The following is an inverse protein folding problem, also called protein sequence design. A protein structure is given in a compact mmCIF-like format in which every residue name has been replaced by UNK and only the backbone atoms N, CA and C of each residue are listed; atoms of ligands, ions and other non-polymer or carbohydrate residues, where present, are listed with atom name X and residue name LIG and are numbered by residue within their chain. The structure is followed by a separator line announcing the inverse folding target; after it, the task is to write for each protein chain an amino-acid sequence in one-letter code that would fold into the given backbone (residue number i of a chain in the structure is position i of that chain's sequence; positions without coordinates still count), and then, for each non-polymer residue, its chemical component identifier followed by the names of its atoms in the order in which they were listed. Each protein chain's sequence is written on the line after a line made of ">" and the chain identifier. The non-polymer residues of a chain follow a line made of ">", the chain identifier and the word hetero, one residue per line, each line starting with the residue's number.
data_IF_765414427169
#
_entry.id   IF_765414427169
#
_cell.length_a   1.000
_cell.length_b   1.000
_cell.length_c   1.000
_cell.angle_alpha   90.00
_cell.angle_beta   90.00
_cell.angle_gamma   90.00
#
_symmetry.space_group_name_H-M   'P 1'
#
loop_
_entity.id
_entity.type
_entity.pdbx_description
1 polymer ?
#
# COMPACT_ATOMS: atom_id res chain seq x y z
N UNK A 1 -46.08 -28.07 17.34
CA UNK A 1 -44.78 -28.30 17.71
C UNK A 1 -43.98 -27.58 16.66
N UNK A 2 -43.33 -26.23 17.01
CA UNK A 2 -42.77 -25.65 15.70
C UNK A 2 -41.18 -25.70 15.95
N UNK A 3 -40.48 -26.04 15.12
CA UNK A 3 -38.95 -25.73 14.77
C UNK A 3 -38.63 -24.51 15.03
N UNK A 4 -37.47 -24.18 15.41
CA UNK A 4 -36.58 -23.14 15.49
C UNK A 4 -35.44 -23.52 14.28
N UNK A 5 -35.41 -22.65 13.23
CA UNK A 5 -33.90 -22.82 12.32
C UNK A 5 -32.82 -22.12 13.21
N UNK A 6 -31.73 -23.33 13.40
CA UNK A 6 -30.20 -22.64 14.33
C UNK A 6 -29.58 -22.25 13.22
N UNK A 7 -29.47 -20.90 13.66
CA UNK A 7 -28.60 -19.81 12.81
C UNK A 7 -27.18 -20.01 13.49
N UNK A 8 -26.81 -20.76 13.02
CA UNK A 8 -24.82 -20.90 13.11
C UNK A 8 -24.18 -19.72 12.70
N UNK A 9 -23.85 -18.51 12.63
CA UNK A 9 -22.91 -17.27 12.18
C UNK A 9 -21.73 -18.34 12.61
N UNK A 10 -20.71 -18.60 11.80
CA UNK A 10 -19.75 -19.44 11.69
C UNK A 10 -18.54 -17.87 12.19
N UNK A 11 -18.30 -17.40 12.79
CA UNK A 11 -16.68 -16.63 12.86
C UNK A 11 -15.76 -17.35 12.09
N UNK A 12 -15.33 -17.07 11.23
CA UNK A 12 -13.64 -17.61 10.66
C UNK A 12 -12.93 -17.29 11.59
N UNK A 13 -12.74 -18.07 12.32
CA UNK A 13 -11.83 -17.66 13.39
C UNK A 13 -10.56 -18.71 13.05
N UNK A 14 -9.52 -18.13 12.47
CA UNK A 14 -8.55 -18.54 11.79
C UNK A 14 -7.74 -19.85 11.86
N UNK A 15 -8.54 -21.24 11.13
CA UNK A 15 -7.96 -22.40 11.20
C UNK A 15 -6.59 -22.12 11.06
N UNK A 16 -6.02 -22.38 12.11
CA UNK A 16 -4.33 -22.63 11.79
C UNK A 16 -3.96 -24.07 11.14
N UNK A 17 -3.34 -23.76 9.56
CA UNK A 17 -2.61 -25.31 9.42
C UNK A 17 -1.24 -25.44 9.87
N UNK A 18 -0.96 -26.57 9.83
CA UNK A 18 0.53 -27.27 10.23
C UNK A 18 1.24 -27.16 8.56
N UNK A 19 2.32 -27.06 8.24
CA UNK A 19 2.72 -27.19 7.25
C UNK A 19 4.42 -28.07 7.61
N UNK A 20 5.26 -29.22 6.79
CA UNK A 20 6.36 -29.01 7.29
C UNK A 20 7.56 -28.49 6.38
N UNK A 21 8.35 -28.50 6.38
CA UNK A 21 9.11 -27.14 5.34
C UNK A 21 10.58 -28.00 5.64
N UNK A 22 11.32 -28.30 4.49
CA UNK A 22 13.21 -29.06 4.68
C UNK A 22 13.54 -27.88 4.14
N UNK A 23 14.56 -27.28 4.97
CA UNK A 23 15.59 -25.97 4.46
C UNK A 23 16.68 -26.41 4.16
N UNK A 24 17.12 -25.77 3.31
CA UNK A 24 19.16 -26.21 2.75
C UNK A 24 19.66 -25.55 4.65
N UNK A 25 20.94 -25.81 4.73
CA UNK A 25 21.55 -25.82 6.57
C UNK A 25 21.59 -24.07 6.03
N UNK A 26 22.21 -23.43 5.20
CA UNK A 26 22.27 -21.92 4.93
C UNK A 26 20.96 -21.33 5.25
N UNK A 27 20.33 -21.52 4.69
CA UNK A 27 18.82 -21.16 5.09
C UNK A 27 17.90 -20.87 6.33
N UNK A 28 18.50 -22.27 6.89
CA UNK A 28 17.67 -22.42 8.10
C UNK A 28 18.49 -21.57 9.36
N UNK A 29 19.92 -21.34 8.68
CA UNK A 29 20.82 -20.22 9.31
C UNK A 29 20.66 -18.81 9.20
N UNK A 30 20.43 -18.49 7.95
CA UNK A 30 19.86 -17.17 7.88
C UNK A 30 18.34 -16.78 8.60
N UNK A 31 17.35 -17.72 8.60
CA UNK A 31 16.11 -17.84 8.97
C UNK A 31 16.47 -17.92 11.07
N UNK A 32 17.64 -18.39 11.48
CA UNK A 32 17.36 -18.54 13.01
C UNK A 32 18.12 -16.81 13.27
N UNK A 33 18.84 -16.44 12.42
CA UNK A 33 19.59 -14.86 12.57
C UNK A 33 18.29 -14.00 12.44
N UNK A 34 17.30 -14.00 11.36
CA UNK A 34 16.36 -13.31 11.13
C UNK A 34 15.30 -13.18 12.42
N UNK A 35 14.84 -14.29 12.83
CA UNK A 35 14.22 -14.80 14.01
C UNK A 35 14.71 -13.61 15.58
N UNK A 36 16.15 -14.05 15.69
CA UNK A 36 16.75 -13.24 16.99
C UNK A 36 16.91 -11.70 16.37
N UNK A 37 17.60 -11.62 15.47
CA UNK A 37 17.44 -10.01 15.51
C UNK A 37 16.48 -8.99 15.07
N UNK A 38 15.17 -9.32 14.65
CA UNK A 38 13.80 -8.66 14.93
C UNK A 38 13.18 -9.07 15.77
N UNK A 39 13.60 -9.98 17.01
CA UNK A 39 12.56 -10.62 18.15
C UNK A 39 11.57 -11.18 17.82
N UNK A 40 11.72 -12.18 16.73
CA UNK A 40 10.49 -12.52 16.31
C UNK A 40 10.60 -13.27 17.90
N UNK A 41 8.67 -14.14 17.61
CA UNK A 41 8.32 -14.82 18.81
C UNK A 41 9.06 -16.43 18.20
N UNK A 42 8.70 -16.52 17.00
CA UNK A 42 9.22 -17.89 16.84
C UNK A 42 9.53 -17.94 15.22
N UNK A 43 10.35 -18.66 14.68
CA UNK A 43 10.24 -19.41 12.80
C UNK A 43 9.07 -19.44 12.59
N UNK A 44 7.97 -20.34 12.65
CA UNK A 44 6.76 -19.97 12.13
C UNK A 44 6.36 -18.47 12.12
N UNK A 45 6.43 -17.72 12.84
CA UNK A 45 6.31 -16.46 12.92
C UNK A 45 6.72 -15.86 11.83
N UNK A 46 8.22 -15.83 11.63
CA UNK A 46 9.17 -15.61 10.56
C UNK A 46 8.43 -15.84 9.27
N UNK A 47 8.55 -17.13 9.40
CA UNK A 47 7.82 -17.41 7.67
C UNK A 47 6.37 -17.55 7.38
N UNK A 48 5.71 -17.07 8.19
CA UNK A 48 4.04 -16.62 8.27
C UNK A 48 4.52 -14.98 7.66
N UNK A 49 5.57 -14.11 8.13
CA UNK A 49 5.26 -13.06 7.95
C UNK A 49 6.13 -12.83 5.99
N UNK A 50 6.98 -13.88 6.11
CA UNK A 50 7.72 -13.78 4.99
C UNK A 50 6.51 -14.32 3.49
N UNK A 51 5.66 -15.29 3.99
CA UNK A 51 4.70 -15.72 3.19
C UNK A 51 3.62 -14.68 3.25
N UNK A 52 3.18 -14.05 4.10
CA UNK A 52 1.90 -12.87 4.10
C UNK A 52 2.87 -11.88 2.90
N UNK A 53 4.33 -11.38 2.89
CA UNK A 53 4.99 -10.36 2.80
C UNK A 53 4.57 -10.42 0.71
N UNK A 54 4.94 -11.42 0.71
CA UNK A 54 5.45 -12.54 -0.66
C UNK A 54 3.99 -12.58 -1.25
N UNK A 55 3.07 -13.08 -0.63
CA UNK A 55 1.44 -12.86 -1.54
C UNK A 55 1.17 -11.54 -1.45
N UNK A 56 1.62 -10.43 -0.68
CA UNK A 56 0.95 -9.23 -0.83
C UNK A 56 2.05 -8.64 -2.16
N UNK A 57 3.07 -8.65 -2.20
CA UNK A 57 3.82 -8.31 -3.72
C UNK A 57 2.99 -9.56 -4.62
N UNK A 58 3.16 -10.44 -4.46
CA UNK A 58 2.25 -10.84 -5.98
C UNK A 58 0.71 -9.97 -6.13
N UNK A 59 0.05 -9.96 -5.63
CA UNK A 59 -0.91 -9.45 -5.26
C UNK A 59 -1.21 -7.79 -6.30
N UNK A 60 -0.22 -7.29 -5.62
CA UNK A 60 0.55 -5.68 -6.76
C UNK A 60 1.00 -6.01 -7.94
N UNK A 61 1.76 -7.28 -8.46
CA UNK A 61 1.37 -7.77 -9.42
C UNK A 61 0.05 -8.28 -10.68
N UNK A 62 -0.72 -8.26 -9.44
CA UNK A 62 -2.22 -8.59 -10.19
C UNK A 62 -3.04 -7.55 -10.62
N UNK A 63 -2.81 -6.63 -9.87
CA UNK A 63 -3.62 -4.83 -9.85
C UNK A 63 -4.75 -5.02 -9.49
N UNK A 64 -5.51 -5.98 -9.12
CA UNK A 64 -6.93 -6.05 -8.52
C UNK A 64 -7.40 -5.49 -7.01
N UNK A 65 -5.91 -5.42 -6.42
CA UNK A 65 -6.69 -5.19 -5.02
C UNK A 65 -6.55 -3.95 -3.99
N UNK A 66 -7.47 -3.34 -3.51
CA UNK A 66 -7.17 -2.21 -2.80
C UNK A 66 -6.12 -2.25 -1.68
N UNK A 67 -5.56 -1.14 -1.98
CA UNK A 67 -3.86 -1.34 -1.21
C UNK A 67 -4.15 -0.26 -0.40
N UNK A 68 -3.47 -0.14 0.78
CA UNK A 68 -3.11 1.56 1.42
C UNK A 68 -1.21 1.37 0.99
N UNK A 69 -0.75 2.37 0.98
CA UNK A 69 0.71 2.59 0.85
C UNK A 69 1.43 4.10 0.97
N UNK A 70 2.34 4.02 0.58
CA UNK A 70 3.40 5.64 0.63
C UNK A 70 3.81 5.28 -0.50
N UNK A 71 3.58 6.98 -0.97
CA UNK A 71 4.49 6.93 -2.56
C UNK A 71 5.16 8.04 -1.53
N UNK A 72 6.84 8.11 -1.94
CA UNK A 72 7.56 8.78 -1.53
C UNK A 72 8.74 9.36 -2.50
N UNK A 73 8.31 10.65 -2.69
CA UNK A 73 9.60 10.93 -3.89
C UNK A 73 10.67 12.50 -3.24
N UNK A 74 11.88 12.62 -3.51
CA UNK A 74 12.37 13.29 -3.60
C UNK A 74 12.92 14.32 -4.62
N UNK A 75 12.90 15.61 -4.63
CA UNK A 75 12.97 16.48 -5.65
C UNK A 75 13.21 17.87 -5.49
N UNK A 76 13.83 18.51 -6.64
CA UNK A 76 14.43 20.05 -6.43
C UNK A 76 13.50 20.91 -6.48
N UNK A 77 13.01 21.58 -5.69
CA UNK A 77 11.63 22.81 -5.51
C UNK A 77 12.16 24.22 -6.17
N UNK A 78 13.47 23.74 -6.77
CA UNK A 78 13.88 25.16 -8.13
C UNK A 78 13.73 24.74 -9.21
N UNK A 79 13.07 23.92 -9.26
CA UNK A 79 13.00 23.62 -11.21
C UNK A 79 11.85 23.79 -11.34
N UNK A 80 11.16 24.84 -12.29
CA UNK A 80 10.05 25.46 -13.34
C UNK A 80 9.06 25.30 -12.41
N UNK A 81 8.01 24.76 -12.68
CA UNK A 81 6.91 24.68 -12.30
C UNK A 81 6.53 23.46 -11.63
N UNK A 82 7.78 22.83 -11.22
CA UNK A 82 7.38 21.59 -10.70
C UNK A 82 6.67 21.21 -9.16
N UNK A 83 6.53 22.41 -8.53
CA UNK A 83 5.52 22.29 -7.39
C UNK A 83 3.91 22.51 -7.41
N UNK A 84 3.48 23.33 -9.03
CA UNK A 84 2.31 23.71 -9.41
C UNK A 84 1.97 22.08 -9.81
N UNK A 85 2.54 21.39 -10.84
CA UNK A 85 2.54 19.97 -11.72
C UNK A 85 2.54 18.95 -10.34
N UNK A 86 2.87 19.14 -9.30
CA UNK A 86 2.46 17.88 -8.10
C UNK A 86 1.31 18.26 -7.74
N UNK A 87 1.10 19.42 -7.31
CA UNK A 87 -0.66 19.82 -6.78
C UNK A 87 -1.56 19.69 -7.89
N UNK A 88 -1.10 20.08 -9.18
CA UNK A 88 -1.88 19.21 -9.95
C UNK A 88 -2.45 18.09 -10.41
N UNK A 89 -1.15 17.03 -9.94
CA UNK A 89 -1.32 15.73 -10.09
C UNK A 89 -2.13 15.20 -8.86
N UNK A 90 -2.06 15.67 -7.33
CA UNK A 90 -2.46 15.07 -6.32
C UNK A 90 -3.68 15.69 -6.50
N UNK A 91 -4.30 17.15 -6.81
CA UNK A 91 -5.96 17.16 -6.93
C UNK A 91 -6.40 16.51 -8.23
N UNK A 92 -5.95 15.93 -8.78
CA UNK A 92 -6.25 15.08 -9.83
C UNK A 92 -6.56 13.29 -9.37
N UNK A 93 -5.70 13.16 -8.52
CA UNK A 93 -5.79 11.84 -7.91
C UNK A 93 -6.44 12.00 -6.34
N UNK A 94 -7.46 12.77 -5.80
CA UNK A 94 -7.45 13.40 -4.68
C UNK A 94 -8.73 11.94 -4.24
N UNK A 95 -8.82 11.14 -4.69
CA UNK A 95 -10.11 9.82 -4.05
C UNK A 95 -9.00 8.72 -3.66
N UNK A 96 -7.46 8.72 -4.23
CA UNK A 96 -6.34 8.07 -3.67
C UNK A 96 -5.11 8.36 -2.72
N UNK A 97 -5.46 9.85 -2.61
CA UNK A 97 -4.48 10.58 -1.89
C UNK A 97 -4.66 11.28 -0.54
N UNK A 98 -4.97 10.36 0.10
CA UNK A 98 -5.02 10.72 1.96
C UNK A 98 -4.81 11.98 2.16
N UNK A 99 -3.13 12.08 2.42
CA UNK A 99 -3.13 13.30 3.01
C UNK A 99 -1.02 13.50 2.46
N UNK A 100 -0.53 14.53 2.59
CA UNK A 100 1.06 14.49 2.36
C UNK A 100 1.56 15.56 3.22
N UNK A 101 3.21 14.42 3.40
CA UNK A 101 3.76 15.32 4.61
C UNK A 101 5.24 15.61 3.77
N UNK A 102 5.49 17.26 3.76
CA UNK A 102 6.34 17.97 3.31
C UNK A 102 7.84 18.15 4.21
N UNK A 103 8.74 17.53 3.74
CA UNK A 103 10.04 17.71 4.35
C UNK A 103 11.09 18.39 3.72
N UNK A 104 11.64 19.60 4.30
CA UNK A 104 13.01 20.71 3.88
C UNK A 104 13.43 19.57 4.06
N UNK A 105 14.34 19.47 2.66
CA UNK A 105 15.98 19.06 3.03
C UNK A 105 17.08 20.18 2.88
N UNK A 106 18.43 20.29 2.24
CA UNK A 106 19.41 21.21 1.97
C UNK A 106 19.14 21.41 0.46
N UNK A 107 19.39 22.42 0.16
CA UNK A 107 19.97 22.61 -1.07
C UNK A 107 18.66 22.85 -1.93
N UNK A 108 17.35 23.37 -1.79
CA UNK A 108 16.27 23.70 -2.40
C UNK A 108 15.60 21.83 -2.59
N UNK A 109 16.57 20.68 -1.88
CA UNK A 109 15.63 19.66 -2.08
C UNK A 109 14.43 19.30 -1.25
N UNK A 110 13.31 18.64 -1.40
CA UNK A 110 11.95 18.80 -0.74
C UNK A 110 12.20 17.15 -0.55
N UNK A 111 11.96 16.57 0.02
CA UNK A 111 11.43 14.91 0.58
C UNK A 111 9.61 15.05 0.99
N UNK A 112 8.87 14.39 -0.11
CA UNK A 112 7.29 14.30 0.31
C UNK A 112 6.85 13.09 0.26
N UNK A 113 6.15 12.89 1.35
CA UNK A 113 5.69 11.37 1.37
C UNK A 113 3.91 11.75 1.64
N UNK A 114 3.39 10.73 0.30
CA UNK A 114 1.93 11.22 0.08
C UNK A 114 1.33 9.61 0.84
N UNK A 115 0.03 9.55 1.74
CA UNK A 115 -0.24 8.66 1.61
C UNK A 115 -1.19 8.21 0.96
N UNK A 116 -1.71 7.10 0.98
CA UNK A 116 -2.65 6.82 -0.46
C UNK A 116 -3.45 5.40 0.07
N UNK A 117 -4.21 5.59 -0.74
CA UNK A 117 -5.36 4.13 -1.01
C UNK A 117 -6.00 3.92 -2.17
N UNK A 118 -5.77 3.06 -2.56
CA UNK A 118 -6.75 2.45 -3.41
C UNK A 118 -6.15 1.09 -4.47
N UNK A 119 -7.02 1.09 -5.51
CA UNK A 119 -6.77 -0.20 -6.90
C UNK A 119 -5.00 -0.44 -7.14
N UNK A 120 -4.20 -0.87 -6.95
CA UNK A 120 -3.03 -1.12 -5.99
C UNK A 120 -2.28 -0.52 -8.00
N UNK A 121 -2.93 -0.46 -8.81
CA UNK A 121 -2.61 -0.43 -10.36
C UNK A 121 -2.83 0.98 -10.45
N UNK A 122 -3.80 1.41 -9.50
CA UNK A 122 -3.97 2.83 -10.14
C UNK A 122 -2.78 3.70 -9.43
N UNK A 123 -2.43 2.98 -7.82
CA UNK A 123 -1.48 3.54 -6.99
C UNK A 123 -0.40 3.45 -7.71
N UNK A 124 0.02 2.68 -8.66
CA UNK A 124 1.25 2.16 -9.44
C UNK A 124 1.54 3.31 -10.32
N UNK A 125 0.47 3.74 -11.04
CA UNK A 125 0.19 4.61 -12.05
C UNK A 125 0.57 5.86 -11.35
N UNK A 126 -0.10 6.41 -10.51
CA UNK A 126 0.37 7.53 -9.48
C UNK A 126 1.84 7.86 -9.09
N UNK A 127 2.00 6.39 -8.87
CA UNK A 127 3.69 6.72 -8.50
C UNK A 127 4.60 7.41 -9.69
N UNK A 128 4.78 6.60 -10.51
CA UNK A 128 5.01 6.52 -12.17
C UNK A 128 5.08 8.07 -12.58
N UNK A 129 3.42 8.31 -12.71
CA UNK A 129 3.76 9.74 -12.82
C UNK A 129 4.37 10.89 -12.03
N UNK A 130 4.26 11.21 -10.91
CA UNK A 130 4.89 11.55 -9.88
C UNK A 130 6.15 11.48 -10.01
N UNK A 131 7.19 10.24 -10.18
CA UNK A 131 8.34 10.02 -10.29
C UNK A 131 9.43 10.57 -11.75
N UNK A 132 8.33 10.66 -13.18
CA UNK A 132 8.29 10.99 -14.35
C UNK A 132 8.56 12.71 -14.57
N UNK A 133 8.10 13.32 -13.39
CA UNK A 133 7.92 14.48 -13.56
C UNK A 133 9.66 15.26 -13.32
N UNK A 134 9.77 15.88 -14.23
CA UNK A 134 11.05 16.88 -14.27
C UNK A 134 11.87 17.53 -13.02
N UNK A 135 12.34 17.36 -12.40
CA UNK A 135 12.87 17.57 -10.79
C UNK A 135 12.49 16.82 -10.11
N UNK A 136 11.68 15.49 -10.61
CA UNK A 136 12.12 14.60 -9.26
C UNK A 136 13.41 13.44 -9.43
N UNK A 137 14.39 13.74 -8.48
CA UNK A 137 14.87 12.57 -8.34
C UNK A 137 15.40 11.29 -8.32
N UNK A 138 14.43 10.78 -7.06
CA UNK A 138 14.05 9.52 -6.75
C UNK A 138 12.64 9.50 -6.21
N UNK A 139 12.03 8.20 -6.12
CA UNK A 139 10.46 7.80 -5.50
C UNK A 139 10.80 6.70 -5.20
N UNK A 140 9.67 6.33 -4.46
CA UNK A 140 9.56 4.81 -3.87
C UNK A 140 8.03 4.85 -4.03
N UNK A 141 7.09 4.34 -4.26
CA UNK A 141 6.07 3.39 -3.94
C UNK A 141 6.12 1.83 -2.94
N UNK A 142 5.48 1.85 -1.76
CA UNK A 142 5.81 1.00 -0.37
C UNK A 142 3.73 1.14 -0.42
N UNK A 143 3.33 -0.36 -1.16
CA UNK A 143 2.22 -0.65 -0.73
C UNK A 143 1.95 -1.63 0.56
N UNK A 144 1.01 -1.88 1.28
CA UNK A 144 0.69 -2.48 2.09
C UNK A 144 -0.79 -3.27 1.84
N UNK A 145 -1.02 -4.71 2.25
CA UNK A 145 -2.86 -4.69 2.53
C UNK A 145 -3.58 -4.37 3.23
N UNK A 146 -2.94 -3.87 4.10
CA UNK A 146 -3.65 -3.34 5.84
C UNK A 146 -4.43 -1.88 5.00
N UNK A 147 -5.98 -1.88 5.26
CA UNK A 147 -6.63 -1.01 4.85
C UNK A 147 -7.07 -0.07 5.67
N UNK A 148 -6.69 1.03 5.59
CA UNK A 148 -7.23 2.62 6.30
C UNK A 148 -8.40 2.77 6.13
N UNK A 149 -9.25 2.67 7.34
CA UNK A 149 -10.75 2.97 6.83
C UNK A 149 -10.49 4.49 6.19
N UNK A 150 -11.54 5.04 5.46
CA UNK A 150 -11.37 6.26 4.72
C UNK A 150 -12.09 7.07 5.81
N UNK A 151 -10.82 8.57 6.34
CA UNK A 151 -10.51 9.52 6.79
C UNK A 151 -11.82 10.33 6.73
N UNK A 152 -11.86 10.43 5.30
CA UNK A 152 -13.35 11.32 4.80
C UNK A 152 -14.26 10.45 3.54
N UNK A 153 -15.20 9.85 4.22
CA UNK A 153 -16.21 9.23 2.94
C UNK A 153 -16.64 10.66 2.40
N UNK A 154 -15.78 10.39 0.98
CA UNK A 154 -16.24 11.13 0.11
C UNK A 154 -17.42 11.28 -0.71
N UNK A 155 -18.28 12.36 -0.76
CA UNK A 155 -19.67 12.05 -1.24
C UNK A 155 -19.77 11.38 -2.68
N UNK A 156 -21.42 10.58 -2.85
CA UNK A 156 -20.85 9.68 -3.95
C UNK A 156 -20.28 10.70 -5.20
N UNK A 157 -20.00 10.24 -6.36
CA UNK A 157 -20.10 11.62 -7.50
C UNK A 157 -21.14 11.37 -8.02
N UNK A 158 -21.82 12.66 -8.07
CA UNK A 158 -22.83 12.68 -8.93
C UNK A 158 -23.52 12.28 -10.29
N UNK A 159 -24.42 11.56 -10.11
CA UNK A 159 -24.18 10.85 -11.24
C UNK A 159 -24.61 11.08 -12.52
N UNK A 160 -23.28 11.06 -13.49
CA UNK A 160 -23.85 11.79 -14.93
C UNK A 160 -24.93 11.62 -15.44
N UNK A 161 -25.99 12.79 -15.64
CA UNK A 161 -27.10 13.01 -16.04
C UNK A 161 -26.33 12.64 -18.03
N UNK A 162 -26.78 11.59 -18.07
CA UNK A 162 -26.98 11.71 -19.42
C UNK A 162 -27.50 12.25 -20.11
N UNK A 163 -27.74 13.34 -20.96
CA UNK A 163 -28.42 14.72 -21.61
C UNK A 163 -28.56 13.29 -22.69
N UNK A 164 -29.51 12.76 -23.03
CA UNK A 164 -30.24 12.53 -24.31
C UNK A 164 -30.81 13.80 -24.53
N UNK A 165 -30.60 13.79 -25.77
CA UNK A 165 -30.87 15.09 -27.08
C UNK A 165 -31.33 14.15 -28.15
#
# INVERSE_FOLDING_TARGET
>A
MKSRPNSKNGSSDGKVQRISVSLPDAVFRELDQLVTERGLESRSKAIADMVTHFALEHQEEKGDGIMAGTITIVYDESKGNLLQRLAELERGFIDEVISSLHVQLQDYHRMEVLLVQGPANQLTRIADKLMALKGVKTGKLTLTSMIIPPLHPLPPKPAHKSNEL
#
